data_IF_816368546648
#
_entry.id   IF_816368546648
#
_cell.length_a   1.000
_cell.length_b   1.000
_cell.length_c   1.000
_cell.angle_alpha   90.00
_cell.angle_beta   90.00
_cell.angle_gamma   90.00
#
_symmetry.space_group_name_H-M   'P 1'
#
loop_
_entity.id
_entity.type
_entity.pdbx_description
1 polymer ?
#
# COMPACT_ATOMS: atom_id res chain seq x y z
N UNK A 1 -13.03 -5.44 -6.01
CA UNK A 1 -11.91 -4.63 -5.26
C UNK A 1 -10.42 -5.71 -5.43
N UNK A 2 -9.21 -4.74 -5.12
CA UNK A 2 -8.20 -5.40 -5.73
C UNK A 2 -7.29 -5.31 -3.93
N UNK A 3 -6.30 -6.08 -4.11
CA UNK A 3 -5.77 -6.08 -2.61
C UNK A 3 -4.08 -6.29 -3.39
N UNK A 4 -2.95 -5.30 -3.12
CA UNK A 4 -2.07 -5.21 -3.67
C UNK A 4 -1.16 -5.83 -2.22
N UNK A 5 -0.36 -7.07 -2.80
CA UNK A 5 0.48 -7.21 -1.49
C UNK A 5 1.65 -7.55 -2.19
N UNK A 6 2.94 -6.66 -1.35
CA UNK A 6 4.60 -6.67 -1.97
C UNK A 6 5.00 -7.81 -0.63
N UNK A 7 5.65 -8.84 -1.76
CA UNK A 7 6.50 -9.65 -0.35
C UNK A 7 7.95 -9.73 -1.03
N UNK A 8 8.62 -9.55 0.17
CA UNK A 8 10.32 -9.79 -0.18
C UNK A 8 11.14 -10.61 1.00
N UNK A 9 11.56 -11.53 1.20
CA UNK A 9 12.39 -12.38 2.27
C UNK A 9 11.10 -11.94 3.86
N UNK A 10 10.23 -12.12 3.43
CA UNK A 10 9.32 -12.68 4.57
C UNK A 10 8.63 -13.77 5.02
N UNK A 11 9.25 -15.02 5.27
CA UNK A 11 8.68 -16.26 5.78
C UNK A 11 8.39 -16.30 6.24
N UNK A 12 8.45 -15.61 7.71
CA UNK A 12 7.82 -16.05 9.32
C UNK A 12 6.94 -15.17 9.12
N UNK A 13 5.90 -14.38 8.24
CA UNK A 13 5.28 -13.45 8.48
C UNK A 13 4.29 -13.81 7.03
N UNK A 14 4.31 -14.06 6.02
CA UNK A 14 3.33 -13.85 4.94
C UNK A 14 2.44 -14.84 4.93
N UNK A 15 2.36 -16.08 5.87
CA UNK A 15 1.45 -17.02 6.16
C UNK A 15 -0.05 -16.24 6.84
N UNK A 16 0.48 -15.52 7.87
CA UNK A 16 -0.69 -14.71 8.76
C UNK A 16 -0.80 -13.55 8.23
N UNK A 17 -0.08 -12.83 7.31
CA UNK A 17 -0.95 -12.01 6.37
C UNK A 17 -1.44 -12.23 5.38
N UNK A 18 -1.67 -13.58 5.21
CA UNK A 18 -2.83 -14.04 3.91
C UNK A 18 -3.68 -14.68 5.04
N UNK A 19 -3.64 -15.28 5.79
CA UNK A 19 -5.02 -15.90 6.54
C UNK A 19 -5.52 -14.64 6.80
N UNK A 20 -4.75 -13.79 7.21
CA UNK A 20 -5.82 -11.94 8.10
C UNK A 20 -6.53 -11.67 6.76
N UNK A 21 -6.52 -11.92 5.33
CA UNK A 21 -6.73 -11.46 3.89
C UNK A 21 -8.11 -12.52 3.71
N UNK A 22 -7.66 -13.95 3.41
CA UNK A 22 -8.37 -14.76 3.53
C UNK A 22 -9.63 -15.09 4.47
N UNK A 23 -9.59 -14.50 5.73
CA UNK A 23 -10.52 -14.49 6.45
C UNK A 23 -11.39 -13.38 6.83
N UNK A 24 -11.19 -12.90 5.60
CA UNK A 24 -12.52 -11.32 5.57
C UNK A 24 -13.53 -11.67 5.36
N UNK A 25 -14.47 -10.98 5.74
CA UNK A 25 -16.27 -11.60 5.17
C UNK A 25 -16.54 -11.14 3.79
N UNK A 26 -16.11 -10.01 3.60
CA UNK A 26 -16.25 -9.52 2.58
C UNK A 26 -15.28 -10.22 1.03
N UNK A 27 -16.09 -10.79 0.65
CA UNK A 27 -15.40 -11.93 -0.63
C UNK A 27 -15.25 -11.50 -2.00
N UNK A 28 -15.93 -10.49 -2.50
CA UNK A 28 -16.06 -9.83 -3.52
C UNK A 28 -14.65 -9.15 -3.91
N UNK A 29 -13.41 -9.66 -3.94
CA UNK A 29 -11.65 -9.51 -4.12
C UNK A 29 -10.87 -10.09 -4.83
N UNK A 30 -9.78 -10.01 -5.58
CA UNK A 30 -8.83 -10.28 -6.26
C UNK A 30 -7.97 -9.95 -5.52
N UNK A 31 -7.19 -10.81 -5.34
CA UNK A 31 -5.84 -10.29 -4.35
C UNK A 31 -4.10 -10.86 -5.22
N UNK A 32 -3.21 -9.59 -5.84
CA UNK A 32 -2.87 -10.13 -6.29
C UNK A 32 -1.22 -10.07 -5.41
N UNK A 33 -0.73 -10.75 -5.49
CA UNK A 33 0.60 -10.83 -4.57
C UNK A 33 2.26 -10.86 -5.20
N UNK A 34 2.59 -10.20 -5.17
CA UNK A 34 4.55 -9.87 -6.02
C UNK A 34 5.19 -10.22 -5.00
N UNK A 35 5.61 -11.21 -5.52
CA UNK A 35 7.24 -11.69 -4.68
C UNK A 35 8.00 -10.93 -5.47
N UNK A 36 9.20 -10.38 -4.91
CA UNK A 36 10.18 -8.94 -5.63
C UNK A 36 11.54 -9.78 -5.30
N UNK A 37 11.49 -11.26 -5.39
CA UNK A 37 13.06 -11.76 -5.66
C UNK A 37 13.21 -12.60 -4.27
N UNK A 38 12.28 -12.94 -3.22
CA UNK A 38 12.76 -13.97 -2.38
C UNK A 38 14.04 -14.70 -2.48
N UNK A 39 14.73 -14.61 -1.31
CA UNK A 39 15.89 -15.74 -1.45
C UNK A 39 15.28 -16.88 -0.71
N UNK A 40 14.81 -15.97 0.78
CA UNK A 40 13.83 -17.33 1.68
C UNK A 40 12.61 -18.49 0.96
N UNK A 41 12.17 -18.58 1.58
CA UNK A 41 11.11 -19.95 1.46
C UNK A 41 9.74 -19.38 1.25
N UNK A 42 9.47 -18.17 1.21
CA UNK A 42 8.34 -16.83 0.77
C UNK A 42 7.59 -17.43 -0.10
N UNK A 43 8.37 -17.37 -1.05
CA UNK A 43 7.44 -17.91 -2.34
C UNK A 43 6.84 -19.67 -2.21
N UNK A 44 7.42 -20.51 -1.69
CA UNK A 44 7.04 -21.82 -1.18
C UNK A 44 5.67 -21.92 0.22
N UNK A 45 6.08 -20.77 0.62
CA UNK A 45 4.94 -20.49 1.56
C UNK A 45 3.23 -19.68 1.13
N UNK A 46 3.64 -18.84 0.65
CA UNK A 46 2.85 -18.57 -0.50
C UNK A 46 1.69 -19.33 -1.22
N UNK A 47 2.59 -20.08 -2.44
CA UNK A 47 2.06 -21.24 -2.60
C UNK A 47 0.89 -21.88 -1.74
N UNK A 48 1.90 -22.61 -1.20
CA UNK A 48 0.86 -23.72 -0.04
C UNK A 48 -0.34 -22.69 0.93
N UNK A 49 0.24 -21.59 1.36
CA UNK A 49 -1.56 -20.75 1.87
C UNK A 49 -2.48 -20.63 0.95
N UNK A 50 -2.24 -20.00 -0.37
CA UNK A 50 -3.23 -19.55 -1.52
C UNK A 50 -3.99 -21.18 -2.24
N UNK A 51 -3.41 -22.04 -1.78
CA UNK A 51 -4.02 -23.59 -2.72
C UNK A 51 -5.24 -23.49 -2.71
N UNK A 52 -5.69 -23.58 -3.74
CA UNK A 52 -7.09 -23.63 -3.62
C UNK A 52 -8.35 -22.92 -3.82
N UNK A 53 -7.88 -21.64 -3.71
CA UNK A 53 -8.46 -20.08 -3.63
C UNK A 53 -8.03 -19.25 -4.51
N UNK A 54 -9.48 -19.08 -5.76
CA UNK A 54 -9.08 -18.21 -6.59
C UNK A 54 -9.03 -17.24 -6.90
N UNK A 55 -9.60 -16.61 -5.86
CA UNK A 55 -9.16 -14.96 -5.24
C UNK A 55 -8.12 -14.62 -5.59
N UNK A 56 -6.93 -15.47 -4.98
CA UNK A 56 -5.28 -15.20 -4.60
C UNK A 56 -4.45 -15.20 -6.43
N UNK A 57 -3.63 -14.11 -6.58
CA UNK A 57 -2.85 -14.34 -7.52
C UNK A 57 -1.45 -14.27 -7.81
N UNK A 58 -0.81 -15.13 -7.78
CA UNK A 58 1.03 -15.22 -7.23
C UNK A 58 1.44 -14.40 -8.34
N UNK A 59 2.66 -13.30 -8.36
CA UNK A 59 3.54 -12.83 -9.11
C UNK A 59 4.99 -12.58 -9.09
N UNK A 60 5.40 -13.93 -9.38
CA UNK A 60 6.90 -14.27 -9.36
C UNK A 60 7.74 -13.05 -10.46
N UNK A 61 8.04 -12.04 -9.67
CA UNK A 61 8.99 -11.04 -10.32
C UNK A 61 10.75 -11.36 -10.74
N UNK A 62 10.88 -11.35 -12.12
CA UNK A 62 12.56 -11.23 -12.63
C UNK A 62 13.39 -10.47 -12.10
N UNK A 63 12.64 -9.17 -12.02
CA UNK A 63 13.40 -7.87 -11.57
C UNK A 63 13.06 -7.73 -10.26
N UNK A 64 14.13 -6.70 -9.53
CA UNK A 64 13.40 -5.58 -8.08
C UNK A 64 12.69 -4.50 -8.88
N UNK A 65 11.48 -4.58 -8.29
CA UNK A 65 10.54 -3.93 -8.91
C UNK A 65 10.09 -2.85 -7.52
N UNK A 66 10.46 -3.18 -6.08
CA UNK A 66 9.98 -2.56 -5.44
C UNK A 66 8.25 -2.16 -4.97
N UNK A 67 8.26 -1.36 -4.06
CA UNK A 67 6.37 -1.49 -3.81
C UNK A 67 5.95 -0.63 -5.14
N UNK A 68 6.15 0.08 -5.59
CA UNK A 68 5.53 1.63 -6.36
C UNK A 68 5.69 0.39 -8.15
N UNK A 69 6.85 -0.10 -8.30
CA UNK A 69 6.70 -0.80 -9.35
C UNK A 69 5.46 -2.10 -9.30
N UNK A 70 5.96 -2.68 -8.17
CA UNK A 70 4.83 -3.93 -8.04
C UNK A 70 3.00 -3.62 -7.94
N UNK A 71 3.02 -2.19 -7.42
CA UNK A 71 1.56 -1.88 -7.75
C UNK A 71 1.48 -1.13 -9.37
N UNK A 72 2.35 -0.83 -9.47
CA UNK A 72 2.43 -0.30 -11.22
C UNK A 72 2.31 -1.63 -12.46
N UNK A 73 2.58 -2.03 -12.06
CA UNK A 73 2.53 -3.73 -12.92
C UNK A 73 1.26 -4.05 -12.94
N UNK A 74 0.58 -4.20 -11.66
CA UNK A 74 -0.23 -4.56 -11.26
C UNK A 74 -1.45 -4.04 -12.35
N UNK A 75 -1.64 -2.37 -11.67
CA UNK A 75 -3.03 -1.74 -11.97
C UNK A 75 -2.78 -0.90 -13.29
N UNK A 76 -1.52 -0.72 -13.98
CA UNK A 76 -1.65 -0.67 -15.27
C UNK A 76 -1.16 -1.73 -16.09
N UNK A 77 -0.46 -2.90 -15.91
CA UNK A 77 0.07 -4.01 -16.63
C UNK A 77 -1.38 -4.89 -17.04
N UNK A 78 -1.93 -5.19 -15.79
CA UNK A 78 -2.82 -6.29 -16.10
C UNK A 78 -4.00 -5.09 -16.41
N UNK A 79 -3.92 -3.58 -16.57
CA UNK A 79 -5.11 -2.68 -17.56
C UNK A 79 -6.32 -3.09 -15.86
N UNK A 80 -6.59 -2.88 -14.95
CA UNK A 80 -7.24 -2.69 -13.88
C UNK A 80 -8.03 -2.10 -13.77
N UNK A 81 -9.52 -1.80 -14.36
CA UNK A 81 -10.54 -1.34 -14.45
C UNK A 81 -10.55 -0.37 -13.40
N UNK A 82 -10.65 0.93 -14.06
CA UNK A 82 -10.55 2.37 -13.12
C UNK A 82 -11.56 2.58 -12.08
N UNK A 83 -13.06 1.94 -11.60
CA UNK A 83 -13.47 2.37 -10.83
C UNK A 83 -13.23 0.87 -9.64
N UNK A 84 -12.29 0.24 -9.66
CA UNK A 84 -11.64 -0.63 -9.08
C UNK A 84 -11.15 0.31 -8.08
N UNK A 85 -11.08 -0.09 -6.21
CA UNK A 85 -11.08 0.17 -5.02
C UNK A 85 -9.93 -0.99 -5.21
N UNK A 86 -8.41 -0.22 -4.91
CA UNK A 86 -7.13 -0.82 -4.68
C UNK A 86 -6.63 -1.17 -3.33
N UNK A 87 -6.24 -1.98 -2.85
CA UNK A 87 -6.04 -1.63 -0.80
C UNK A 87 -4.57 -2.34 -1.02
N UNK A 88 -3.64 -1.59 -0.63
CA UNK A 88 -2.39 -1.92 0.30
C UNK A 88 -2.41 -2.62 1.77
N UNK A 89 -1.75 -3.67 1.02
CA UNK A 89 -1.74 -4.61 2.30
C UNK A 89 -0.63 -5.16 2.11
N UNK A 90 0.95 -5.29 2.92
CA UNK A 90 2.40 -5.57 2.83
C UNK A 90 2.40 -7.28 2.94
N UNK A 91 3.19 -7.76 2.44
CA UNK A 91 3.44 -9.31 2.79
C UNK A 91 4.04 -9.78 3.91
N UNK A 92 4.39 -8.69 5.21
CA UNK A 92 5.07 -8.96 6.28
C UNK A 92 3.34 -8.49 7.32
N UNK A 93 2.90 -7.77 7.14
CA UNK A 93 2.04 -7.11 8.00
C UNK A 93 0.30 -7.73 8.01
N UNK A 94 -0.66 -7.43 8.72
CA UNK A 94 -1.74 -8.51 8.88
C UNK A 94 -3.30 -7.14 8.94
N UNK A 95 -4.05 -7.57 8.39
CA UNK A 95 -5.53 -6.81 9.39
C UNK A 95 -6.03 -7.60 10.63
N UNK A 96 -6.22 -6.78 11.49
CA UNK A 96 -7.07 -6.95 12.92
C UNK A 96 -7.90 -7.64 13.31
N UNK A 97 -9.02 -7.50 12.10
CA UNK A 97 -9.88 -8.44 12.26
C UNK A 97 -10.73 -8.94 10.72
N UNK A 98 -12.20 -9.69 10.84
CA UNK A 98 -12.49 -10.23 9.49
C UNK A 98 -13.28 -9.14 9.01
N UNK A 99 -13.66 -8.07 9.46
CA UNK A 99 -14.91 -6.68 8.82
C UNK A 99 -13.79 -5.62 8.18
N UNK A 100 -12.64 -5.70 8.02
CA UNK A 100 -12.16 -4.09 7.48
C UNK A 100 -11.95 -4.23 6.11
N UNK A 101 -12.12 -5.59 5.06
CA UNK A 101 -12.45 -5.29 3.59
C UNK A 101 -14.24 -4.80 3.76
N UNK A 102 -14.96 -4.98 4.70
CA UNK A 102 -16.29 -4.62 4.64
C UNK A 102 -16.66 -2.84 4.92
N UNK A 103 -15.76 -2.84 5.95
CA UNK A 103 -15.71 -1.36 6.05
C UNK A 103 -15.34 -0.53 5.20
N UNK A 104 -14.14 -1.38 4.33
CA UNK A 104 -13.62 -0.23 2.82
C UNK A 104 -15.20 -0.29 1.94
N UNK A 105 -15.40 -1.37 1.64
CA UNK A 105 -16.12 -1.52 0.95
C UNK A 105 -17.43 -0.30 0.87
N UNK A 106 -17.59 -0.07 2.23
CA UNK A 106 -19.10 0.50 2.96
C UNK A 106 -18.53 2.05 2.83
N UNK A 107 -17.38 2.13 2.87
CA UNK A 107 -16.61 3.75 3.07
C UNK A 107 -16.58 3.89 1.26
N UNK A 108 -16.54 3.36 0.35
CA UNK A 108 -16.85 3.97 -1.16
C UNK A 108 -18.11 3.77 -1.82
N UNK A 109 -18.65 3.66 -0.86
CA UNK A 109 -20.25 3.63 -1.16
C UNK A 109 -21.16 5.22 -1.51
N UNK A 110 -19.83 6.17 -0.61
CA UNK A 110 -19.89 7.29 -1.15
C UNK A 110 -18.66 7.21 -2.39
N UNK A 111 -19.54 7.83 -3.44
CA UNK A 111 -18.74 7.87 -4.57
C UNK A 111 -17.55 9.07 -4.83
N UNK A 112 -18.25 9.70 -4.14
CA UNK A 112 -17.37 11.05 -3.79
C UNK A 112 -15.57 10.52 -3.46
N UNK A 113 -15.63 9.35 -2.57
CA UNK A 113 -14.46 9.34 -1.71
C UNK A 113 -13.55 8.44 -3.08
N UNK A 114 -12.52 9.13 -2.78
CA UNK A 114 -11.10 8.38 -4.34
C UNK A 114 -10.10 7.80 -3.77
N UNK A 115 -9.82 7.93 -2.18
CA UNK A 115 -8.61 7.68 -1.38
C UNK A 115 -9.25 7.49 0.08
N UNK A 116 -8.18 6.84 0.62
CA UNK A 116 -8.61 6.81 1.73
C UNK A 116 -6.97 6.47 2.47
N UNK A 117 -6.82 7.19 4.26
CA UNK A 117 -6.22 6.19 5.03
C UNK A 117 -6.69 5.95 6.04
N UNK A 118 -5.99 4.95 7.02
CA UNK A 118 -6.60 4.02 8.37
C UNK A 118 -5.68 4.83 9.55
N UNK A 119 -6.48 4.07 10.73
CA UNK A 119 -5.59 4.07 11.54
C UNK A 119 -4.69 2.20 12.20
N UNK A 120 -3.70 2.61 12.07
CA UNK A 120 -3.27 1.46 12.43
C UNK A 120 -2.40 0.98 13.84
N UNK A 121 -2.07 0.31 14.47
CA UNK A 121 -1.59 -0.60 16.03
C UNK A 121 -0.05 -0.86 15.44
N UNK A 122 1.12 -1.32 15.96
CA UNK A 122 2.14 -2.08 15.77
C UNK A 122 1.64 -3.71 16.51
N UNK A 123 2.52 -4.27 16.15
CA UNK A 123 2.43 -5.50 16.35
C UNK A 123 2.67 -6.13 18.22
N UNK A 124 3.49 -4.86 18.87
CA UNK A 124 3.19 -5.22 20.00
C UNK A 124 2.05 -4.24 20.69
N UNK A 125 1.55 -3.97 20.16
CA UNK A 125 -0.57 -3.46 20.63
C UNK A 125 -0.14 -1.88 20.59
N UNK A 126 0.69 -1.33 20.53
CA UNK A 126 1.01 0.26 20.56
C UNK A 126 0.23 0.93 19.35
N UNK A 127 -0.05 2.31 19.92
CA UNK A 127 -0.89 2.97 18.68
C UNK A 127 -0.21 3.84 17.93
N UNK A 128 -0.39 3.60 16.12
CA UNK A 128 -0.05 3.70 15.01
C UNK A 128 0.27 5.79 15.07
N UNK A 129 0.73 6.76 14.23
CA UNK A 129 0.54 7.79 14.57
C UNK A 129 -0.67 8.53 13.29
N UNK A 130 -0.73 7.47 12.43
CA UNK A 130 -1.86 7.95 11.43
C UNK A 130 -2.87 8.77 11.98
N UNK A 131 -2.84 9.69 11.26
CA UNK A 131 -4.33 10.97 11.73
C UNK A 131 -4.31 11.96 10.20
N UNK A 132 -5.71 12.33 9.97
CA UNK A 132 -5.91 12.79 8.87
C UNK A 132 -4.46 13.90 8.41
N UNK A 133 -4.23 14.39 7.48
CA UNK A 133 -3.54 15.85 7.25
C UNK A 133 -4.52 17.08 6.81
N UNK A 134 -3.79 17.92 7.38
CA UNK A 134 -3.99 19.42 7.14
C UNK A 134 -4.21 19.75 5.42
N UNK A 135 -5.25 19.73 5.24
CA UNK A 135 -5.51 20.09 3.91
C UNK A 135 -5.37 21.43 3.52
N UNK A 136 -5.70 22.25 4.16
CA UNK A 136 -4.91 23.75 4.00
C UNK A 136 -3.50 24.05 3.80
N UNK A 137 -2.95 23.46 4.06
CA UNK A 137 -1.32 23.46 4.23
C UNK A 137 -0.74 22.42 3.03
N UNK A 138 0.37 22.89 2.48
CA UNK A 138 1.03 21.64 1.37
C UNK A 138 1.16 20.31 2.09
N UNK A 139 0.67 19.02 1.75
CA UNK A 139 0.58 18.24 1.98
C UNK A 139 2.60 17.38 2.34
N UNK A 140 3.61 18.24 1.12
CA UNK A 140 4.72 17.92 0.80
C UNK A 140 5.50 18.63 1.99
N UNK A 141 5.06 19.09 2.90
CA UNK A 141 6.03 20.49 4.15
C UNK A 141 5.15 19.24 5.49
N UNK A 142 4.23 18.71 5.22
CA UNK A 142 3.86 18.54 6.85
C UNK A 142 4.81 16.93 7.33
N UNK A 143 4.39 16.58 8.24
CA UNK A 143 4.38 15.17 8.88
C UNK A 143 4.09 14.25 7.88
N UNK A 144 4.33 12.68 7.04
CA UNK A 144 3.65 12.41 6.42
C UNK A 144 2.69 11.41 7.66
N UNK A 145 1.32 10.75 7.50
CA UNK A 145 0.67 10.86 7.85
C UNK A 145 -0.91 10.13 7.66
N UNK A 146 -0.18 9.65 6.23
CA UNK A 146 -1.01 9.02 4.89
C UNK A 146 -0.72 7.59 5.22
N UNK A 147 -1.11 7.17 6.20
CA UNK A 147 -0.07 6.00 6.91
C UNK A 147 -1.69 4.44 6.45
N UNK A 148 -1.19 3.37 7.22
CA UNK A 148 -2.15 2.14 6.74
C UNK A 148 -3.48 2.22 7.29
N UNK A 149 -4.63 2.02 7.02
CA UNK A 149 -5.15 1.36 5.49
C UNK A 149 -4.97 2.01 4.59
N UNK A 150 -4.10 1.63 3.31
CA UNK A 150 -3.95 2.85 2.48
C UNK A 150 -5.43 2.07 1.25
N UNK A 151 -5.99 2.94 0.86
CA UNK A 151 -6.81 2.96 -0.48
C UNK A 151 -6.96 3.86 -1.29
N UNK A 152 -7.51 3.76 -2.48
CA UNK A 152 -7.16 4.66 -3.52
C UNK A 152 -8.50 4.04 -4.83
N UNK A 153 -8.82 4.54 -5.47
CA UNK A 153 -9.57 4.02 -6.92
C UNK A 153 -8.24 4.29 -7.69
N UNK A 154 -8.29 2.74 -8.78
CA UNK A 154 -7.37 2.35 -9.56
C UNK A 154 -7.42 3.67 -10.54
N UNK A 155 -7.72 4.50 -11.12
CA UNK A 155 -8.07 5.52 -12.01
C UNK A 155 -7.47 6.74 -11.37
N UNK A 156 -7.31 6.85 -10.30
CA UNK A 156 -6.26 8.05 -9.17
C UNK A 156 -4.71 7.38 -9.46
N UNK A 157 -4.74 6.29 -9.45
CA UNK A 157 -3.09 5.76 -9.69
C UNK A 157 -2.47 5.88 -11.04
N UNK A 158 -3.30 5.64 -11.88
CA UNK A 158 -3.19 5.55 -13.24
C UNK A 158 -2.69 7.35 -13.74
N UNK A 159 -3.43 8.20 -13.13
CA UNK A 159 -2.95 9.93 -13.21
C UNK A 159 -1.29 10.19 -12.98
N UNK A 160 -1.15 9.03 -11.76
CA UNK A 160 0.22 9.72 -11.25
C UNK A 160 1.20 9.26 -12.83
N UNK A 161 2.57 10.29 -13.01
CA UNK A 161 3.33 10.15 -13.76
C UNK A 161 4.32 9.34 -13.24
N UNK A 162 4.31 8.67 -14.16
CA UNK A 162 5.53 7.06 -14.48
C UNK A 162 7.22 7.42 -13.57
N UNK A 163 7.43 8.22 -13.86
CA UNK A 163 8.67 9.01 -13.57
C UNK A 163 8.59 9.59 -12.16
N UNK A 164 7.36 9.86 -11.55
CA UNK A 164 7.35 10.23 -10.23
C UNK A 164 7.49 8.84 -9.47
N UNK A 165 7.19 7.62 -9.82
CA UNK A 165 7.24 6.44 -9.07
C UNK A 165 8.76 5.83 -9.10
N UNK A 166 9.41 7.06 -9.66
CA UNK A 166 11.30 6.44 -10.30
C UNK A 166 12.21 7.51 -9.83
N UNK A 167 13.26 6.87 -9.22
CA UNK A 167 14.36 7.72 -9.20
C UNK A 167 15.02 8.29 -10.48
N UNK A 168 16.08 9.06 -10.35
CA UNK A 168 16.92 9.69 -11.49
C UNK A 168 17.25 9.03 -12.32
N UNK A 169 17.57 7.80 -11.57
CA UNK A 169 18.06 6.26 -12.87
C UNK A 169 17.68 5.90 -13.47
N UNK A 170 16.22 5.94 -13.26
CA UNK A 170 14.76 5.23 -14.17
C UNK A 170 14.23 3.56 -13.03
N UNK A 171 15.09 3.90 -11.90
CA UNK A 171 14.99 2.88 -11.00
C UNK A 171 13.16 3.32 -10.21
N UNK A 172 12.21 2.37 -10.01
CA UNK A 172 11.00 2.75 -8.87
C UNK A 172 12.05 2.67 -7.39
N UNK A 173 10.86 3.76 -6.67
CA UNK A 173 11.56 3.98 -4.83
C UNK A 173 11.71 2.57 -4.17
N UNK A 174 13.13 2.15 -3.92
CA UNK A 174 13.46 0.99 -2.88
C UNK A 174 13.49 1.54 -1.88
N UNK A 175 13.14 2.69 -1.04
CA UNK A 175 12.14 2.98 0.77
C UNK A 175 11.65 4.37 0.13
N UNK A 176 10.81 4.42 1.38
CA UNK A 176 9.67 5.44 1.26
C UNK A 176 9.11 6.03 -0.07
N UNK A 177 8.63 4.72 -0.70
CA UNK A 177 8.20 4.59 -2.17
C UNK A 177 6.81 5.10 -1.77
N UNK A 178 5.96 4.65 -0.75
CA UNK A 178 4.37 5.31 -0.02
C UNK A 178 4.04 6.90 -0.54
N UNK A 179 5.15 7.80 -0.28
CA UNK A 179 5.28 9.05 -0.49
C UNK A 179 5.08 8.80 -1.66
N UNK A 180 5.62 8.70 -2.86
CA UNK A 180 6.09 8.91 -4.17
C UNK A 180 4.48 8.72 -4.85
N UNK A 181 3.56 7.64 -4.43
CA UNK A 181 2.03 7.89 -4.95
C UNK A 181 1.30 8.38 -3.62
N UNK A 182 1.44 8.54 -2.59
CA UNK A 182 0.35 9.12 -1.83
C UNK A 182 0.45 10.34 -1.80
N UNK A 183 1.62 11.30 -2.01
CA UNK A 183 0.99 12.74 -2.18
C UNK A 183 0.47 13.41 -3.39
N UNK A 184 1.19 12.25 -4.63
CA UNK A 184 0.30 12.94 -5.37
C UNK A 184 -1.28 12.88 -5.59
N UNK A 185 -1.34 11.40 -5.15
CA UNK A 185 -3.11 11.41 -4.82
C UNK A 185 -3.92 12.08 -4.00
N UNK A 186 -3.23 12.47 -2.87
CA UNK A 186 -3.68 13.31 -2.12
C UNK A 186 -4.24 14.72 -2.64
N UNK A 187 -2.95 14.71 -3.31
CA UNK A 187 -2.97 16.63 -4.50
C UNK A 187 -3.71 16.86 -5.18
N UNK A 188 -4.33 15.48 -5.83
CA UNK A 188 -5.21 15.85 -6.86
C UNK A 188 -6.69 15.51 -5.74
N UNK A 189 -6.67 14.50 -5.03
CA UNK A 189 -7.93 14.17 -4.53
C UNK A 189 -8.45 15.90 -3.77
N UNK A 190 -7.59 16.02 -3.29
CA UNK A 190 -7.39 16.99 -1.93
C UNK A 190 -8.37 16.44 -0.88
N UNK A 191 -8.89 17.45 0.12
CA UNK A 191 -9.79 16.83 1.55
C UNK A 191 -11.16 16.46 1.03
N UNK A 192 -11.70 16.79 -0.17
CA UNK A 192 -12.69 17.03 -0.42
C UNK A 192 -12.98 15.02 -0.74
N UNK A 193 -12.06 14.64 -1.37
CA UNK A 193 -12.31 13.00 -2.13
C UNK A 193 -11.08 12.15 -1.18
N UNK A 194 -10.84 12.91 -0.50
CA UNK A 194 -10.32 11.66 0.87
C UNK A 194 -11.11 11.61 2.22
N UNK A 195 -10.94 10.28 3.08
CA UNK A 195 -11.32 10.04 3.93
C UNK A 195 -10.36 9.48 5.18
N UNK A 196 -10.16 9.60 6.13
CA UNK A 196 -9.57 9.07 7.09
C UNK A 196 -10.53 8.04 7.62
N UNK A 197 -9.56 6.76 8.15
CA UNK A 197 -10.63 5.67 8.68
C UNK A 197 -10.19 5.65 10.28
N UNK A 198 -10.51 5.96 11.17
CA UNK A 198 -10.03 5.85 12.45
C UNK A 198 -10.16 5.03 13.36
N UNK A 199 -10.84 3.93 12.59
CA UNK A 199 -10.98 2.59 13.21
C UNK A 199 -9.97 1.81 12.89
N UNK A 200 -9.13 0.91 14.12
CA UNK A 200 -7.64 0.33 13.72
C UNK A 200 -8.33 -0.52 12.20
N UNK A 201 -7.47 -0.94 11.26
CA UNK A 201 -7.96 -1.69 10.42
C UNK A 201 -6.48 -2.16 9.82
N UNK A 202 -5.48 -1.63 10.55
CA UNK A 202 -4.51 -2.56 10.16
C UNK A 202 -3.36 -2.83 11.39
N UNK A 203 -2.81 -4.08 11.52
CA UNK A 203 -1.49 -4.22 11.98
C UNK A 203 -0.39 -4.44 11.91
N UNK A 204 0.62 -3.27 11.78
CA UNK A 204 2.21 -2.96 11.27
C UNK A 204 3.41 -3.91 12.00
N UNK A 205 3.60 -4.47 11.03
CA UNK A 205 4.87 -6.06 12.06
C UNK A 205 6.12 -5.22 11.83
N UNK A 206 6.18 -4.78 13.33
CA UNK A 206 7.40 -4.44 13.85
C UNK A 206 8.74 -5.34 14.22
N UNK A 207 8.21 -6.41 14.33
CA UNK A 207 9.41 -7.12 14.30
C UNK A 207 10.61 -7.62 13.00
N UNK A 208 9.81 -6.90 11.68
CA UNK A 208 10.45 -7.44 10.65
C UNK A 208 11.99 -6.95 10.87
N UNK A 209 12.82 -7.31 10.51
CA UNK A 209 14.19 -6.98 10.39
C UNK A 209 14.48 -6.28 9.12
N UNK A 210 13.60 -6.31 8.32
CA UNK A 210 13.98 -5.65 6.83
C UNK A 210 13.21 -4.43 6.64
N UNK A 211 11.99 -4.08 7.92
CA UNK A 211 11.65 -2.42 7.52
C UNK A 211 12.55 -1.33 6.93
N UNK A 212 12.26 -0.41 6.65
CA UNK A 212 13.23 0.36 5.74
C UNK A 212 13.81 1.35 7.07
N UNK A 213 13.06 1.33 7.82
CA UNK A 213 12.95 2.39 9.34
C UNK A 213 14.44 1.91 9.58
N UNK A 214 14.46 0.82 9.64
CA UNK A 214 16.13 -0.26 10.82
C UNK A 214 17.39 -0.25 9.70
N UNK A 215 16.74 -0.56 8.26
CA UNK A 215 17.73 -0.97 7.34
C UNK A 215 18.65 0.50 6.98
N UNK A 216 18.57 1.20 6.40
CA UNK A 216 19.22 2.49 5.69
C UNK A 216 18.54 4.11 6.23
N UNK A 217 18.29 4.15 7.23
CA UNK A 217 17.56 5.15 7.45
C UNK A 217 18.18 7.05 7.06
N UNK A 218 19.76 6.77 6.34
CA UNK A 218 19.90 7.91 5.45
C UNK A 218 19.58 7.90 4.40
N UNK A 219 19.39 6.46 3.29
CA UNK A 219 18.54 6.30 2.40
C UNK A 219 17.50 6.58 2.58
N UNK A 220 16.52 6.70 3.09
CA UNK A 220 15.24 6.97 3.59
C UNK A 220 14.94 7.79 3.51
N UNK A 221 15.73 9.05 4.65
CA UNK A 221 15.70 10.61 4.90
C UNK A 221 15.99 11.08 2.92
N UNK A 222 17.06 10.59 2.08
CA UNK A 222 17.44 11.64 1.10
C UNK A 222 16.27 10.92 0.05
N UNK A 223 15.84 9.64 0.01
CA UNK A 223 14.47 9.65 -1.08
C UNK A 223 13.75 10.73 -0.52
N UNK A 224 12.92 10.28 0.73
CA UNK A 224 11.56 11.91 1.40
C UNK A 224 12.05 12.93 1.06
N UNK A 225 13.54 13.54 1.06
CA UNK A 225 13.58 15.10 0.77
C UNK A 225 13.69 15.24 -0.55
N UNK A 226 13.89 14.12 -1.46
CA UNK A 226 13.75 14.18 -3.19
C UNK A 226 12.51 14.27 -3.13
N UNK A 227 11.15 13.30 -2.66
CA UNK A 227 9.97 12.92 -3.39
C UNK A 227 9.29 14.63 -2.88
N UNK A 228 9.70 14.76 -1.71
CA UNK A 228 8.92 15.68 -1.30
C UNK A 228 9.19 17.64 -2.08
N UNK A 229 10.61 17.62 -2.58
CA UNK A 229 10.71 18.52 -3.40
C UNK A 229 10.37 18.41 -5.44
N UNK A 230 9.39 17.20 -5.12
CA UNK A 230 8.99 17.24 -6.67
C UNK A 230 7.81 18.34 -6.56
N UNK A 231 7.74 18.71 -7.70
CA UNK A 231 6.29 19.49 -8.21
C UNK A 231 4.92 18.94 -8.03
N UNK A 232 4.06 19.75 -6.65
CA UNK A 232 2.97 18.87 -6.70
C UNK A 232 1.96 18.73 -7.60
N UNK A 233 1.16 18.12 -7.77
CA UNK A 233 -0.17 17.87 -8.67
C UNK A 233 -1.27 18.08 -8.19
N UNK A 234 -1.81 19.09 -9.29
CA UNK A 234 -3.13 20.22 -9.45
C UNK A 234 -4.30 19.19 -8.80
N UNK A 235 -5.21 20.18 -7.89
CA UNK A 235 -6.60 19.29 -7.52
C UNK A 235 -7.27 18.66 -9.18
N UNK A 236 -7.60 18.02 -9.06
CA UNK A 236 -8.91 17.32 -10.25
C UNK A 236 -10.10 17.35 -9.73
#
# INVERSE_FOLDING_TARGET
>A
MIILTTSYNCEKFVEKSLLSIMGQRFKDFTCYITDDLSTDNTVEIIKKTIQGDNRFVLIENKTKMYQPGNYNQIIRGLNIHDDEICVEIDGDDWLPNSNVLGLINETYEDTNIWMTSGSFKYSNGSQGFSTPPNGHTDIRKQSFTLSHLRTWKSWLWKKIKEEDLKDSEGNYWSVAGDLSFMFPMFEMSGEKHYRHISTITYIYNENNPLNDHKVNMPKVNSTVNIIRNKTPYNKI
#
